data_IF_039927145181
#
_entry.id   IF_039927145181
#
_cell.length_a   1.000
_cell.length_b   1.000
_cell.length_c   1.000
_cell.angle_alpha   90.00
_cell.angle_beta   90.00
_cell.angle_gamma   90.00
#
_symmetry.space_group_name_H-M   'P 1'
#
loop_
_entity.id
_entity.type
_entity.pdbx_description
1 polymer ?
#
# COMPACT_ATOMS: atom_id res chain seq x y z
N UNK A 1 -5.78 -4.31 -20.72
CA UNK A 1 -6.63 -3.44 -19.91
C UNK A 1 -6.67 -3.99 -18.18
N UNK A 2 -6.13 -3.19 -17.82
CA UNK A 2 -6.38 -4.05 -15.69
C UNK A 2 -7.90 -3.87 -15.82
N UNK A 3 -8.33 -5.23 -14.81
CA UNK A 3 -9.46 -5.38 -14.06
C UNK A 3 -10.56 -4.02 -13.86
N UNK A 4 -9.47 -2.86 -13.21
CA UNK A 4 -10.28 -0.91 -12.71
C UNK A 4 -10.70 -0.68 -14.20
N UNK A 5 -10.20 -1.13 -15.33
CA UNK A 5 -10.31 -0.41 -16.80
C UNK A 5 -9.29 0.79 -16.81
N UNK A 6 -8.31 0.47 -16.56
CA UNK A 6 -7.11 1.77 -16.52
C UNK A 6 -6.54 1.29 -18.06
N UNK A 7 -6.12 2.14 -18.51
CA UNK A 7 -5.29 2.39 -19.57
C UNK A 7 -4.13 2.11 -19.52
N UNK A 8 -3.33 1.20 -19.64
CA UNK A 8 -1.82 0.83 -18.82
C UNK A 8 -0.85 1.66 -20.36
N UNK A 9 -0.23 2.90 -19.77
CA UNK A 9 0.34 3.74 -21.05
C UNK A 9 1.93 2.70 -21.32
N UNK A 10 2.70 2.51 -22.46
CA UNK A 10 3.80 1.99 -22.48
C UNK A 10 4.97 2.50 -21.25
N UNK A 11 4.76 3.68 -20.44
CA UNK A 11 5.88 3.81 -19.62
C UNK A 11 5.50 3.32 -18.30
N UNK A 12 4.10 2.92 -17.94
CA UNK A 12 3.75 2.38 -16.85
C UNK A 12 4.16 0.57 -17.15
N UNK A 13 4.09 0.03 -18.36
CA UNK A 13 4.33 -1.37 -19.16
C UNK A 13 5.64 -1.47 -18.88
N UNK A 14 6.63 -0.52 -19.17
CA UNK A 14 8.01 -0.42 -19.28
C UNK A 14 8.49 -0.21 -17.79
N UNK A 15 8.01 0.33 -16.89
CA UNK A 15 8.19 0.56 -15.46
C UNK A 15 7.64 -0.89 -14.97
N UNK A 16 6.51 -1.66 -15.12
CA UNK A 16 6.36 -2.40 -14.31
C UNK A 16 7.34 -3.75 -14.74
N UNK A 17 7.46 -4.18 -15.91
CA UNK A 17 8.50 -4.68 -16.37
C UNK A 17 9.94 -4.52 -15.85
N UNK A 18 10.58 -3.49 -16.10
CA UNK A 18 11.78 -3.16 -14.62
C UNK A 18 11.96 -3.52 -13.72
N UNK A 19 10.82 -3.07 -12.66
CA UNK A 19 11.04 -3.60 -11.85
C UNK A 19 10.46 -5.45 -11.18
N UNK A 20 9.91 -5.85 -12.26
CA UNK A 20 9.89 -7.18 -12.33
C UNK A 20 11.00 -8.04 -12.51
N UNK A 21 11.50 -7.36 -13.14
CA UNK A 21 13.03 -7.82 -14.04
C UNK A 21 14.22 -7.88 -12.51
N UNK A 22 14.22 -6.65 -12.26
CA UNK A 22 15.28 -6.22 -11.33
C UNK A 22 15.20 -7.22 -10.13
N UNK A 23 13.91 -6.82 -9.42
CA UNK A 23 13.34 -8.00 -8.32
C UNK A 23 14.28 -9.46 -8.60
N UNK A 24 13.49 -9.93 -9.96
CA UNK A 24 14.12 -11.24 -10.13
C UNK A 24 15.87 -11.24 -10.05
N UNK A 25 16.27 -10.09 -10.77
CA UNK A 25 17.60 -10.08 -10.48
C UNK A 25 18.13 -10.18 -9.62
N UNK A 26 18.05 -9.21 -8.58
CA UNK A 26 18.56 -8.99 -6.74
C UNK A 26 18.10 -10.05 -5.88
N UNK A 27 16.94 -10.55 -5.99
CA UNK A 27 16.58 -11.21 -5.44
C UNK A 27 15.95 -13.00 -5.99
N UNK A 28 16.97 -13.23 -6.61
CA UNK A 28 16.86 -14.75 -7.28
C UNK A 28 16.64 -15.59 -6.82
N UNK A 29 17.11 -15.70 -5.28
CA UNK A 29 17.48 -16.22 -4.09
C UNK A 29 16.09 -16.81 -3.48
N UNK A 30 15.17 -15.65 -3.73
CA UNK A 30 13.95 -15.72 -3.05
C UNK A 30 12.80 -16.17 -3.67
N UNK A 31 12.96 -15.46 -5.02
CA UNK A 31 11.92 -16.33 -6.42
C UNK A 31 12.14 -17.44 -6.84
N UNK A 32 13.57 -17.93 -6.80
CA UNK A 32 13.30 -19.34 -6.85
C UNK A 32 13.02 -20.73 -5.99
N UNK A 33 13.16 -19.97 -4.43
CA UNK A 33 12.82 -20.81 -3.55
C UNK A 33 11.07 -20.42 -3.24
N UNK A 34 10.55 -19.54 -3.64
CA UNK A 34 9.15 -19.45 -3.66
C UNK A 34 8.20 -20.92 -3.97
N UNK A 35 7.42 -21.21 -2.75
CA UNK A 35 6.75 -22.13 -2.35
C UNK A 35 5.04 -22.10 -2.92
N UNK A 36 4.42 -20.97 -2.53
CA UNK A 36 2.96 -20.62 -2.78
C UNK A 36 3.08 -19.07 -3.00
N UNK A 37 1.77 -18.43 -4.04
CA UNK A 37 1.68 -16.89 -4.18
C UNK A 37 0.37 -16.95 -3.35
N UNK A 38 0.19 -15.94 -3.14
CA UNK A 38 -1.35 -15.28 -2.93
C UNK A 38 -2.13 -16.09 -2.03
N UNK A 39 -1.47 -16.40 -1.29
CA UNK A 39 -1.84 -17.21 0.19
C UNK A 39 -3.06 -16.65 0.83
N UNK A 40 -4.33 -17.06 0.77
CA UNK A 40 -5.48 -16.61 1.72
C UNK A 40 -5.36 -17.21 2.97
N UNK A 41 -5.54 -16.41 4.00
CA UNK A 41 -5.27 -16.62 5.27
C UNK A 41 -6.61 -16.25 6.06
N UNK A 42 -7.11 -17.02 7.00
CA UNK A 42 -8.63 -16.68 7.77
C UNK A 42 -8.54 -17.09 8.96
N UNK A 43 -8.52 -15.97 9.63
CA UNK A 43 -8.68 -16.27 11.42
C UNK A 43 -10.26 -16.04 12.06
N UNK A 44 -10.83 -16.99 12.21
CA UNK A 44 -12.50 -16.93 12.29
C UNK A 44 -12.75 -16.64 13.78
N UNK A 45 -13.49 -16.74 14.07
CA UNK A 45 -14.29 -16.49 15.36
C UNK A 45 -13.43 -15.93 16.55
N UNK A 46 -13.15 -14.10 16.10
CA UNK A 46 -12.79 -13.19 16.52
C UNK A 46 -13.45 -12.63 17.23
N UNK A 47 -13.31 -11.76 18.34
CA UNK A 47 -14.21 -11.04 19.21
C UNK A 47 -14.06 -9.97 19.40
N UNK A 48 -15.39 -9.14 18.68
CA UNK A 48 -15.28 -7.66 19.41
C UNK A 48 -15.31 -7.24 21.19
N UNK A 49 -14.74 -6.42 21.60
CA UNK A 49 -15.27 -5.75 23.02
C UNK A 49 -16.55 -5.56 23.29
N UNK A 50 -17.65 -6.18 22.26
CA UNK A 50 -19.17 -5.81 22.34
C UNK A 50 -19.85 -7.68 21.96
N UNK A 51 -18.49 -8.46 22.21
CA UNK A 51 -18.68 -9.96 22.04
C UNK A 51 -19.45 -10.33 20.58
N UNK A 52 -19.26 -8.98 19.98
CA UNK A 52 -19.57 -9.82 18.67
C UNK A 52 -18.39 -10.61 17.39
N UNK A 53 -18.73 -11.43 17.01
CA UNK A 53 -18.39 -11.84 16.02
C UNK A 53 -17.64 -11.84 15.00
N UNK A 54 -16.00 -11.74 14.46
CA UNK A 54 -15.64 -11.66 12.85
C UNK A 54 -14.74 -12.21 12.34
N UNK A 55 -14.39 -12.06 11.65
CA UNK A 55 -13.65 -13.33 10.93
C UNK A 55 -11.79 -12.12 10.21
N UNK A 56 -10.97 -12.06 10.80
CA UNK A 56 -9.83 -11.35 9.74
C UNK A 56 -9.68 -12.21 8.51
N UNK A 57 -9.08 -11.80 7.41
CA UNK A 57 -9.00 -12.54 6.68
C UNK A 57 -7.77 -11.46 5.70
N UNK A 58 -6.82 -11.92 5.59
CA UNK A 58 -5.75 -11.43 4.41
C UNK A 58 -5.34 -12.12 3.17
N UNK A 59 -4.48 -11.50 2.52
CA UNK A 59 -3.68 -12.17 1.47
C UNK A 59 -2.14 -12.26 1.37
N UNK A 60 -1.51 -12.99 1.42
CA UNK A 60 0.06 -13.26 1.70
C UNK A 60 0.90 -13.01 0.28
N UNK A 61 1.04 -12.14 -0.11
CA UNK A 61 1.63 -12.55 -1.82
C UNK A 61 2.81 -13.35 -1.93
N UNK A 62 3.53 -13.82 -1.00
CA UNK A 62 4.38 -14.79 -1.16
C UNK A 62 5.02 -15.48 0.19
N UNK A 63 5.07 -16.85 -0.38
CA UNK A 63 5.57 -17.90 1.33
C UNK A 63 6.56 -18.49 0.91
N UNK A 64 7.51 -18.92 1.12
CA UNK A 64 8.62 -19.74 1.04
C UNK A 64 9.08 -20.79 3.00
N UNK A 65 8.45 -21.94 2.30
CA UNK A 65 8.71 -22.91 3.41
C UNK A 65 9.41 -23.68 2.71
N UNK A 66 10.63 -24.07 3.84
CA UNK A 66 12.13 -24.63 4.14
C UNK A 66 12.53 -25.31 5.32
N UNK A 67 14.06 -25.20 5.46
CA UNK A 67 14.51 -25.09 6.59
C UNK A 67 13.61 -24.03 7.74
N UNK A 68 13.68 -22.97 6.84
CA UNK A 68 12.38 -21.46 7.67
C UNK A 68 11.53 -21.39 6.57
N UNK A 69 10.59 -20.65 7.30
CA UNK A 69 9.46 -20.14 6.89
C UNK A 69 9.54 -18.77 6.95
N UNK A 70 9.06 -17.99 5.80
CA UNK A 70 8.97 -16.46 5.31
C UNK A 70 7.48 -16.54 5.00
N UNK A 71 7.52 -15.11 5.53
CA UNK A 71 6.08 -14.68 4.46
C UNK A 71 6.87 -12.89 3.93
N UNK A 72 6.58 -13.02 2.95
CA UNK A 72 6.51 -12.21 2.28
C UNK A 72 5.42 -11.25 1.58
N UNK A 73 5.41 -9.58 1.74
CA UNK A 73 4.61 -8.75 1.42
C UNK A 73 5.41 -7.92 -0.06
N UNK A 74 4.80 -7.68 -1.07
CA UNK A 74 5.27 -6.97 -1.89
C UNK A 74 4.86 -5.91 -1.99
N UNK A 75 5.94 -4.61 -1.79
CA UNK A 75 5.55 -3.45 -2.34
C UNK A 75 6.23 -2.45 -3.14
N UNK A 76 5.33 -1.39 -4.22
CA UNK A 76 6.45 -0.24 -5.10
C UNK A 76 6.31 0.70 -4.18
N UNK A 77 7.04 0.18 -3.18
CA UNK A 77 7.83 1.52 -2.30
C UNK A 77 9.09 1.86 -2.59
N UNK A 78 9.73 3.23 -1.85
CA UNK A 78 11.49 3.00 -1.96
C UNK A 78 11.54 2.23 -0.78
N UNK A 79 12.75 1.43 -0.89
CA UNK A 79 13.40 0.47 0.31
C UNK A 79 13.68 1.52 1.93
N UNK A 80 13.99 2.85 1.27
CA UNK A 80 14.33 3.91 2.30
C UNK A 80 13.58 4.05 3.03
N UNK A 81 11.88 4.52 2.56
CA UNK A 81 10.98 5.04 2.73
C UNK A 81 10.42 3.99 3.64
N UNK A 82 10.24 2.69 3.46
CA UNK A 82 9.65 1.82 4.43
C UNK A 82 10.75 1.58 5.33
N UNK A 83 11.94 1.90 5.43
CA UNK A 83 12.88 1.39 6.49
C UNK A 83 12.56 2.81 7.56
N UNK A 84 12.48 3.60 7.06
CA UNK A 84 12.04 5.41 8.07
C UNK A 84 10.67 5.08 8.36
N UNK A 85 9.93 4.41 8.25
CA UNK A 85 8.26 3.64 8.64
C UNK A 85 8.24 2.91 9.25
N UNK A 86 8.74 2.05 9.37
CA UNK A 86 8.22 0.63 9.48
C UNK A 86 6.71 0.57 10.14
N UNK A 87 5.95 1.44 10.54
CA UNK A 87 5.14 0.83 11.60
C UNK A 87 3.89 0.91 10.77
N UNK A 88 3.80 1.74 9.38
CA UNK A 88 3.32 1.64 8.55
C UNK A 88 3.08 -0.19 7.76
N UNK A 89 3.63 -0.88 7.85
CA UNK A 89 3.91 -2.56 7.23
C UNK A 89 3.47 -3.63 8.76
N UNK A 90 4.20 -3.12 9.55
CA UNK A 90 4.42 -4.23 10.58
C UNK A 90 2.73 -4.61 10.94
N UNK A 91 2.20 -3.71 11.38
CA UNK A 91 0.83 -4.54 11.79
C UNK A 91 0.19 -5.32 10.93
N UNK A 92 0.23 -5.06 9.58
CA UNK A 92 -0.28 -6.46 8.12
C UNK A 92 0.76 -7.28 8.84
N UNK A 93 2.05 -7.09 8.67
CA UNK A 93 2.75 -8.42 8.59
C UNK A 93 2.56 -9.51 10.01
N UNK A 94 2.39 -8.81 11.17
CA UNK A 94 1.79 -9.40 12.46
C UNK A 94 0.23 -9.77 12.33
N UNK A 95 -0.34 -9.37 11.62
CA UNK A 95 -1.49 -9.97 11.48
C UNK A 95 -1.78 -11.23 10.89
N UNK A 96 -0.90 -11.10 9.44
CA UNK A 96 -0.47 -12.68 8.84
C UNK A 96 0.36 -13.72 9.26
N UNK A 97 1.58 -12.87 10.08
CA UNK A 97 2.30 -14.01 11.10
C UNK A 97 1.37 -14.91 11.72
N UNK A 98 0.48 -14.13 12.80
CA UNK A 98 -0.29 -14.27 13.70
C UNK A 98 -1.58 -15.60 13.28
N UNK A 99 -2.44 -15.27 12.04
CA UNK A 99 -2.63 -16.10 11.23
C UNK A 99 -2.26 -17.44 10.63
N UNK A 100 -1.10 -17.02 10.56
CA UNK A 100 -0.13 -18.26 10.31
C UNK A 100 0.03 -19.25 10.77
N UNK A 101 0.71 -18.90 12.21
CA UNK A 101 0.70 -19.12 13.52
C UNK A 101 -0.23 -20.36 13.91
N UNK A 102 -1.97 -19.53 14.14
CA UNK A 102 -2.72 -20.29 14.07
C UNK A 102 -3.40 -21.39 13.76
N UNK A 103 -3.13 -21.17 12.26
CA UNK A 103 -3.42 -22.07 11.41
C UNK A 103 -2.54 -23.49 11.59
N UNK A 104 -1.37 -23.19 11.34
CA UNK A 104 -0.36 -24.54 11.02
C UNK A 104 0.22 -24.81 12.46
N UNK A 105 -0.05 -24.26 13.70
CA UNK A 105 0.15 -24.42 14.85
C UNK A 105 1.61 -24.47 15.10
N UNK A 106 2.72 -23.52 14.24
CA UNK A 106 4.44 -23.73 14.08
C UNK A 106 4.34 -22.30 14.72
N UNK A 107 5.51 -21.85 14.99
CA UNK A 107 5.99 -20.55 15.06
C UNK A 107 6.13 -20.10 13.34
N UNK A 108 6.13 -19.00 12.90
CA UNK A 108 6.87 -18.10 11.68
C UNK A 108 8.18 -18.27 12.21
N UNK A 109 9.36 -17.84 11.14
CA UNK A 109 10.67 -17.93 11.73
C UNK A 109 10.80 -16.21 10.96
N UNK A 110 9.92 -15.63 9.68
CA UNK A 110 10.61 -14.50 9.48
C UNK A 110 9.63 -13.55 8.83
N UNK A 111 9.11 -12.56 8.85
CA UNK A 111 8.40 -11.57 8.05
C UNK A 111 9.12 -10.52 7.17
N UNK A 112 8.88 -10.15 5.74
CA UNK A 112 9.77 -9.04 5.40
C UNK A 112 8.70 -8.44 4.37
N UNK A 113 9.37 -7.33 4.16
CA UNK A 113 8.47 -6.45 2.77
C UNK A 113 9.69 -6.53 2.00
N UNK A 114 9.10 -6.56 0.67
CA UNK A 114 9.86 -6.31 -0.77
C UNK A 114 9.67 -5.42 -1.63
N UNK A 115 10.52 -4.20 -1.08
CA UNK A 115 10.26 -3.28 -1.89
C UNK A 115 10.57 -2.86 -3.48
N UNK A 116 9.92 -3.17 -4.39
CA UNK A 116 10.31 -2.79 -5.45
C UNK A 116 10.76 -1.72 -6.14
N UNK A 117 10.52 -0.38 -5.81
CA UNK A 117 10.76 1.07 -6.39
C UNK A 117 12.27 1.00 -6.28
N UNK A 118 12.93 1.23 -7.41
CA UNK A 118 14.33 1.27 -7.01
C UNK A 118 15.41 2.67 -7.83
N UNK A 119 16.17 3.04 -6.78
CA UNK A 119 17.00 4.28 -7.42
C UNK A 119 16.12 4.71 -8.32
N UNK A 120 16.62 6.27 -8.41
CA UNK A 120 16.32 7.40 -10.00
C UNK A 120 17.81 6.98 -10.61
N UNK A 121 19.05 6.63 -9.82
CA UNK A 121 20.03 6.44 -10.48
C UNK A 121 20.07 5.10 -11.41
N UNK A 122 19.55 4.45 -10.97
CA UNK A 122 19.36 3.04 -11.57
C UNK A 122 18.03 3.33 -12.65
N UNK A 123 17.42 4.03 -12.58
CA UNK A 123 16.23 3.93 -13.59
C UNK A 123 16.75 4.93 -14.81
N UNK A 124 17.70 6.18 -14.52
CA UNK A 124 18.66 6.61 -15.42
C UNK A 124 19.59 6.25 -16.22
N UNK A 125 20.52 4.93 -15.83
CA UNK A 125 21.70 4.04 -16.14
C UNK A 125 21.05 3.27 -17.18
N UNK A 126 19.78 2.44 -16.58
CA UNK A 126 18.98 2.02 -17.59
C UNK A 126 18.32 2.44 -18.92
N UNK A 127 17.97 3.81 -18.45
CA UNK A 127 17.89 4.92 -19.98
C UNK A 127 18.66 4.69 -20.75
N UNK A 128 20.00 5.09 -19.95
CA UNK A 128 21.33 5.35 -21.05
C UNK A 128 21.61 4.10 -21.64
N UNK A 129 22.03 2.90 -20.93
CA UNK A 129 21.95 1.43 -20.85
C UNK A 129 23.72 1.82 -20.55
N UNK A 130 23.92 2.32 -19.89
CA UNK A 130 25.25 2.06 -18.45
C UNK A 130 25.41 1.31 -17.59
N UNK A 131 25.89 -0.05 -18.46
CA UNK A 131 26.24 -1.60 -17.39
C UNK A 131 27.29 -1.10 -16.64
N UNK A 132 27.93 -0.49 -16.46
CA UNK A 132 28.97 -0.59 -14.62
C UNK A 132 27.95 0.41 -14.02
N UNK A 133 27.60 1.50 -14.39
CA UNK A 133 26.35 2.36 -13.18
C UNK A 133 24.86 1.33 -12.75
N UNK A 134 24.77 0.67 -13.79
CA UNK A 134 23.30 -0.38 -13.46
C UNK A 134 24.08 -1.88 -12.87
N UNK A 135 25.28 -2.08 -12.83
CA UNK A 135 26.01 -3.07 -11.63
C UNK A 135 26.26 -2.30 -10.38
N UNK A 136 26.62 -1.33 -10.31
CA UNK A 136 26.92 -0.75 -9.59
C UNK A 136 25.77 -0.41 -8.49
N UNK A 137 24.37 -0.05 -9.04
CA UNK A 137 23.41 0.56 -8.39
C UNK A 137 22.88 -0.79 -8.01
N UNK A 138 22.81 -1.78 -9.09
CA UNK A 138 22.25 -2.85 -8.08
C UNK A 138 22.88 -3.17 -7.11
N UNK A 139 24.10 -3.49 -7.07
CA UNK A 139 24.80 -4.23 -5.62
C UNK A 139 24.41 -3.22 -4.62
N UNK A 140 24.17 -2.16 -4.86
CA UNK A 140 23.79 -1.20 -3.10
C UNK A 140 21.92 -1.23 -3.17
N UNK A 141 21.36 -1.64 -4.54
CA UNK A 141 19.90 -1.47 -4.05
C UNK A 141 19.71 -3.01 -3.26
N UNK A 142 19.10 -2.34 -1.68
CA UNK A 142 18.56 -3.77 -1.14
C UNK A 142 16.81 -3.05 -0.74
N UNK A 143 16.44 -4.45 -1.17
CA UNK A 143 15.07 -4.08 -1.74
C UNK A 143 13.97 -4.71 -0.64
N UNK A 144 14.88 -6.05 -0.02
CA UNK A 144 14.67 -6.70 1.34
C UNK A 144 14.56 -6.18 2.88
N UNK A 145 13.08 -5.97 3.36
CA UNK A 145 13.26 -5.46 4.46
C UNK A 145 12.45 -6.33 5.55
N UNK A 146 13.54 -7.11 6.50
CA UNK A 146 12.60 -7.64 7.36
C UNK A 146 12.02 -6.79 8.48
N UNK A 147 11.20 -7.55 9.15
CA UNK A 147 10.49 -6.90 9.90
C UNK A 147 10.07 -8.10 11.19
N UNK A 148 10.14 -7.75 12.70
CA UNK A 148 10.48 -8.08 13.70
C UNK A 148 8.68 -8.60 13.58
N UNK A 149 8.51 -9.75 14.09
CA UNK A 149 7.22 -9.81 14.73
C UNK A 149 6.82 -9.08 16.26
N UNK A 150 5.79 -8.35 16.60
CA UNK A 150 5.50 -7.81 17.57
C UNK A 150 3.96 -7.94 17.97
N UNK A 151 3.90 -8.94 19.16
CA UNK A 151 2.57 -9.43 19.84
C UNK A 151 2.00 -8.61 20.48
N UNK A 152 2.66 -7.34 21.30
CA UNK A 152 2.15 -6.14 22.04
C UNK A 152 1.57 -5.28 21.09
N UNK A 153 2.14 -5.20 19.81
CA UNK A 153 1.36 -4.05 18.73
C UNK A 153 0.22 -4.96 17.84
N UNK A 154 0.33 -6.54 17.34
CA UNK A 154 -0.96 -7.62 16.83
C UNK A 154 -1.74 -7.38 17.82
N UNK A 155 -2.05 -7.20 19.51
CA UNK A 155 -3.11 -7.16 19.82
C UNK A 155 -4.03 -5.88 19.90
N UNK A 156 -3.07 -5.14 19.91
CA UNK A 156 -3.62 -4.00 19.43
C UNK A 156 -4.18 -3.67 18.70
N UNK A 157 -3.54 -3.96 17.47
CA UNK A 157 -4.32 -4.18 15.70
C UNK A 157 -5.76 -4.57 15.46
N UNK A 158 -5.88 -6.34 16.84
CA UNK A 158 -6.85 -6.93 16.70
C UNK A 158 -8.29 -6.20 17.54
N UNK A 159 -7.45 -5.97 18.67
CA UNK A 159 -8.72 -4.91 19.45
C UNK A 159 -9.04 -3.43 18.49
N UNK A 160 -8.10 -3.13 17.78
CA UNK A 160 -8.63 -1.85 16.89
C UNK A 160 -9.88 -2.30 16.06
N UNK A 161 -9.01 -3.51 15.12
CA UNK A 161 -10.19 -4.36 14.15
C UNK A 161 -11.87 -4.68 15.21
N UNK A 162 -11.40 -5.31 16.15
CA UNK A 162 -13.23 -5.15 16.86
C UNK A 162 -13.61 -3.91 17.37
N UNK A 163 -13.32 -2.89 17.67
CA UNK A 163 -13.83 -1.42 17.90
C UNK A 163 -14.69 -1.52 16.44
N UNK A 164 -13.32 -1.06 15.12
CA UNK A 164 -14.43 -1.11 14.06
C UNK A 164 -15.43 -1.64 14.03
N UNK A 165 -15.51 -3.40 13.94
CA UNK A 165 -16.49 -4.17 13.95
C UNK A 165 -17.62 -3.40 14.65
N UNK A 166 -17.40 -3.34 15.87
CA UNK A 166 -18.71 -2.75 16.73
C UNK A 166 -19.26 -1.28 16.58
N UNK A 167 -18.55 -0.41 15.99
CA UNK A 167 -18.77 0.95 15.34
C UNK A 167 -19.63 0.63 14.21
N UNK A 168 -19.46 -0.13 13.28
CA UNK A 168 -19.86 -0.95 11.63
C UNK A 168 -21.08 -1.57 12.24
N UNK A 169 -21.49 -2.52 13.44
CA UNK A 169 -22.47 -2.95 13.45
C UNK A 169 -23.55 -2.14 14.88
N UNK A 170 -23.13 -1.07 15.71
CA UNK A 170 -23.59 -0.22 15.86
C UNK A 170 -24.47 0.84 15.50
N UNK A 171 -23.87 0.78 13.82
CA UNK A 171 -24.33 1.71 12.14
C UNK A 171 -23.97 3.10 12.59
N UNK A 172 -22.67 3.21 13.18
CA UNK A 172 -22.16 4.48 13.41
C UNK A 172 -21.05 4.56 12.41
N UNK A 173 -22.16 5.54 11.23
CA UNK A 173 -21.38 5.51 9.94
C UNK A 173 -20.96 7.45 10.11
N UNK A 174 -20.77 7.97 11.08
CA UNK A 174 -20.59 9.34 10.56
C UNK A 174 -19.48 9.93 9.69
N UNK A 175 -19.89 10.79 8.85
CA UNK A 175 -18.75 10.97 7.77
C UNK A 175 -18.35 12.07 8.76
N UNK A 176 -16.59 12.25 8.66
CA UNK A 176 -15.34 12.65 9.00
C UNK A 176 -16.14 14.28 8.73
N UNK A 177 -15.50 15.11 9.63
CA UNK A 177 -15.79 16.91 9.76
C UNK A 177 -15.15 17.38 8.32
N UNK A 178 -15.85 18.33 7.62
CA UNK A 178 -15.25 19.18 6.69
C UNK A 178 -13.66 19.46 6.81
N UNK A 179 -13.48 20.25 7.88
CA UNK A 179 -11.90 20.14 8.86
C UNK A 179 -11.27 19.09 8.59
N UNK A 180 -11.57 17.91 8.92
CA UNK A 180 -10.87 16.65 9.03
C UNK A 180 -10.40 16.35 7.65
N UNK A 181 -11.18 16.81 6.70
CA UNK A 181 -11.17 16.32 5.21
C UNK A 181 -10.25 17.43 4.61
N UNK A 182 -9.59 18.92 4.80
CA UNK A 182 -9.12 19.80 4.46
C UNK A 182 -7.57 19.88 5.48
N UNK A 183 -7.44 19.00 6.55
CA UNK A 183 -6.22 18.46 7.29
C UNK A 183 -4.55 17.83 6.71
N UNK A 184 -3.71 18.55 6.97
CA UNK A 184 -2.70 17.42 6.08
C UNK A 184 -2.32 18.11 4.92
N UNK A 185 -2.79 19.44 4.48
CA UNK A 185 -2.00 19.80 3.24
C UNK A 185 -2.03 19.21 1.95
N UNK A 186 -0.68 18.72 1.46
CA UNK A 186 -0.91 18.60 0.11
C UNK A 186 -1.25 16.92 0.33
N UNK A 187 -1.09 16.25 1.73
CA UNK A 187 -1.55 15.18 1.40
C UNK A 187 -2.90 14.90 2.24
N UNK A 188 -4.20 15.82 2.25
CA UNK A 188 -5.14 16.00 3.22
C UNK A 188 -6.14 14.27 3.12
N UNK A 189 -6.51 14.58 3.68
CA UNK A 189 -7.73 13.38 4.11
C UNK A 189 -8.67 12.90 2.95
N UNK A 190 -9.09 13.99 2.61
CA UNK A 190 -10.08 14.10 1.35
C UNK A 190 -9.11 13.01 0.15
N UNK A 191 -7.98 13.65 -0.49
CA UNK A 191 -6.82 13.48 -1.42
C UNK A 191 -6.64 11.87 -1.12
N UNK A 192 -6.07 11.48 -0.28
CA UNK A 192 -5.61 10.33 0.01
C UNK A 192 -7.13 9.02 0.02
N UNK A 193 -7.91 9.32 1.22
CA UNK A 193 -9.05 8.50 1.07
C UNK A 193 -10.00 8.67 1.09
N UNK A 194 -10.39 9.67 0.72
CA UNK A 194 -11.95 10.24 0.45
C UNK A 194 -12.17 10.03 -1.29
N UNK A 195 -11.06 10.41 -1.68
CA UNK A 195 -10.92 10.50 -3.27
C UNK A 195 -11.29 8.67 -3.79
N UNK A 196 -10.70 7.77 -3.45
CA UNK A 196 -10.66 6.49 -3.63
C UNK A 196 -11.73 5.84 -2.94
N UNK A 197 -12.66 6.95 -1.97
CA UNK A 197 -14.04 6.10 -1.35
C UNK A 197 -15.53 5.94 -2.52
N UNK A 198 -15.86 4.35 -2.05
CA UNK A 198 -16.87 4.13 -2.94
C UNK A 198 -18.31 4.85 -2.63
N UNK A 199 -17.88 5.03 -1.18
CA UNK A 199 -19.33 6.23 -0.78
C UNK A 199 -19.26 7.60 -1.04
N UNK A 200 -17.75 7.65 -1.77
CA UNK A 200 -17.64 9.16 -1.62
C UNK A 200 -19.00 10.09 -2.81
N UNK A 201 -19.57 9.79 -3.51
CA UNK A 201 -20.84 10.08 -3.94
C UNK A 201 -22.33 10.32 -3.23
N UNK A 202 -21.97 9.56 -1.90
CA UNK A 202 -22.99 9.61 -1.51
C UNK A 202 -22.65 10.40 -0.09
N UNK A 203 -21.67 10.59 0.49
CA UNK A 203 -20.63 11.75 1.65
C UNK A 203 -21.39 12.45 1.54
N UNK A 204 -21.88 13.50 2.52
CA UNK A 204 -22.16 14.79 2.66
C UNK A 204 -20.80 15.63 3.09
N UNK A 205 -19.99 15.16 3.79
CA UNK A 205 -18.81 15.86 4.01
C UNK A 205 -18.24 16.38 2.68
N UNK A 206 -18.19 15.04 2.40
CA UNK A 206 -17.44 14.78 0.58
C UNK A 206 -17.85 15.58 -0.16
N UNK A 207 -18.69 15.99 -0.33
CA UNK A 207 -20.02 16.49 -1.38
C UNK A 207 -19.62 18.10 -0.91
N UNK A 208 -19.55 18.50 0.30
CA UNK A 208 -19.50 19.87 0.49
C UNK A 208 -18.52 20.39 0.33
N UNK A 209 -17.17 19.28 0.58
CA UNK A 209 -15.97 19.79 0.27
C UNK A 209 -15.38 19.67 -1.43
N UNK A 210 -15.81 18.83 -2.23
CA UNK A 210 -15.87 18.73 -3.41
C UNK A 210 -16.53 20.17 -4.07
N UNK A 211 -18.05 20.56 -3.54
CA UNK A 211 -18.65 21.88 -3.76
C UNK A 211 -17.76 23.05 -3.42
N UNK A 212 -17.12 23.28 -2.82
CA UNK A 212 -16.30 24.49 -2.31
C UNK A 212 -14.93 24.50 -3.08
N UNK A 213 -14.41 23.57 -3.45
CA UNK A 213 -13.73 23.79 -4.56
C UNK A 213 -13.63 23.90 -5.73
N UNK A 214 -14.67 23.54 -6.35
CA UNK A 214 -14.99 23.32 -7.50
C UNK A 214 -15.07 25.34 -8.21
N UNK A 215 -14.12 25.34 -8.83
CA UNK A 215 -14.12 26.58 -9.06
C UNK A 215 -15.49 27.44 -9.85
N UNK A 216 -15.92 28.30 -9.26
CA UNK A 216 -16.63 29.47 -10.29
C UNK A 216 -17.55 29.47 -11.49
N UNK A 217 -17.64 28.37 -12.02
CA UNK A 217 -17.62 27.74 -13.28
C UNK A 217 -18.98 26.58 -13.11
N UNK A 218 -20.55 27.10 -13.21
CA UNK A 218 -21.62 26.38 -13.02
C UNK A 218 -21.77 25.22 -13.44
N UNK A 219 -20.82 24.48 -13.58
CA UNK A 219 -21.35 22.56 -14.21
C UNK A 219 -20.26 22.24 -13.48
N UNK A 220 -19.23 22.89 -12.64
CA UNK A 220 -17.80 21.86 -12.46
C UNK A 220 -18.21 20.86 -11.16
N UNK A 221 -19.50 20.69 -10.39
CA UNK A 221 -20.13 20.13 -9.48
C UNK A 221 -19.83 18.33 -10.23
N UNK A 222 -20.50 18.40 -12.01
CA UNK A 222 -20.77 17.45 -12.39
C UNK A 222 -19.19 16.41 -12.91
N UNK A 223 -18.96 17.33 -13.33
CA UNK A 223 -17.08 17.18 -14.05
C UNK A 223 -16.45 16.50 -13.03
N UNK A 224 -16.37 17.18 -11.71
CA UNK A 224 -15.44 16.36 -11.03
C UNK A 224 -16.04 14.77 -10.33
N UNK A 225 -16.92 14.65 -10.82
CA UNK A 225 -17.70 13.88 -10.30
C UNK A 225 -18.01 12.33 -11.55
N UNK A 226 -17.75 13.15 -12.55
CA UNK A 226 -18.14 12.15 -13.86
C UNK A 226 -17.08 12.30 -14.82
N UNK A 227 -15.87 12.08 -14.40
CA UNK A 227 -14.46 12.71 -15.61
C UNK A 227 -13.57 11.79 -14.50
N UNK A 228 -13.76 10.63 -15.26
CA UNK A 228 -12.87 9.53 -15.10
C UNK A 228 -10.97 9.91 -15.84
N UNK A 229 -10.86 11.01 -16.13
CA UNK A 229 -9.96 11.21 -17.22
C UNK A 229 -9.69 12.36 -15.95
N UNK A 230 -9.93 13.52 -14.85
CA UNK A 230 -9.11 14.37 -14.33
C UNK A 230 -8.19 13.45 -13.33
N UNK A 231 -8.30 12.54 -13.30
CA UNK A 231 -7.22 11.24 -12.39
C UNK A 231 -5.67 11.12 -13.10
N UNK A 232 -5.08 12.61 -13.72
CA UNK A 232 -3.77 12.30 -14.35
C UNK A 232 -2.81 12.68 -13.11
N UNK A 233 -3.70 13.00 -11.99
CA UNK A 233 -2.85 12.85 -10.84
C UNK A 233 -2.53 11.84 -10.22
N UNK A 234 -3.40 10.20 -10.66
CA UNK A 234 -2.62 9.02 -10.07
C UNK A 234 -1.13 8.72 -10.07
N UNK A 235 -0.62 9.24 -11.06
CA UNK A 235 0.74 9.20 -11.30
C UNK A 235 1.76 10.16 -10.35
N UNK A 236 0.73 10.67 -9.28
CA UNK A 236 1.80 11.39 -8.68
C UNK A 236 2.26 10.45 -7.31
N UNK A 237 1.26 9.01 -7.29
CA UNK A 237 2.11 8.39 -6.63
C UNK A 237 3.37 7.46 -6.55
N UNK A 238 3.34 7.39 -7.90
CA UNK A 238 4.78 7.21 -8.56
C UNK A 238 6.21 7.39 -8.23
N UNK A 239 6.17 9.06 -8.68
CA UNK A 239 7.33 10.00 -8.60
C UNK A 239 6.88 10.40 -7.33
N UNK A 240 8.07 9.49 -6.49
CA UNK A 240 8.93 10.45 -5.16
C UNK A 240 9.20 11.48 -5.37
N UNK A 241 9.07 12.68 -6.47
CA UNK A 241 9.77 13.80 -6.88
C UNK A 241 8.60 14.68 -6.28
N UNK A 242 8.48 15.15 -5.20
CA UNK A 242 8.02 16.85 -4.35
C UNK A 242 9.06 17.61 -3.85
N UNK A 243 9.72 17.77 -4.64
CA UNK A 243 10.60 18.87 -4.34
C UNK A 243 11.45 19.27 -5.85
N UNK A 244 10.63 19.67 -6.14
CA UNK A 244 11.21 21.16 -7.43
C UNK A 244 10.31 22.25 -7.16
N UNK A 245 10.19 23.00 -6.72
CA UNK A 245 10.28 24.45 -6.62
C UNK A 245 11.31 25.23 -7.12
N UNK A 246 11.02 25.67 -8.26
CA UNK A 246 12.25 26.59 -8.48
C UNK A 246 12.20 28.03 -7.38
N UNK A 247 13.37 28.44 -6.92
CA UNK A 247 13.24 29.62 -6.17
C UNK A 247 12.69 30.48 -7.18
N UNK A 248 11.90 31.54 -6.72
CA UNK A 248 12.48 32.67 -8.01
C UNK A 248 13.09 33.84 -7.27
N UNK A 249 14.26 34.15 -7.23
CA UNK A 249 15.39 35.09 -7.00
C UNK A 249 13.99 36.63 -7.21
#
# INVERSE_FOLDING_TARGET
RMESGQVLTTDLKREALNQAMLYYRKLRHVAENVTRTEVRLALPEQRSPLNRRFTIEGVVDIVREGDETWLYDIKTHDPDDVRANPERYEEQLNVYAHIWQNLHQQPLDHTAIIATQYPKALKDALMRMDLPTIQWELEHWDPLIEMEFDQGKLEETIEAFGNVVDEIEGKHFEPRSEADLVSGGRRRFAARVCRNCDARFSCSSYRAFARKRSPKEGIGGAKYFNDPVADTDQNSWLDGNLDNTPSKS
#
